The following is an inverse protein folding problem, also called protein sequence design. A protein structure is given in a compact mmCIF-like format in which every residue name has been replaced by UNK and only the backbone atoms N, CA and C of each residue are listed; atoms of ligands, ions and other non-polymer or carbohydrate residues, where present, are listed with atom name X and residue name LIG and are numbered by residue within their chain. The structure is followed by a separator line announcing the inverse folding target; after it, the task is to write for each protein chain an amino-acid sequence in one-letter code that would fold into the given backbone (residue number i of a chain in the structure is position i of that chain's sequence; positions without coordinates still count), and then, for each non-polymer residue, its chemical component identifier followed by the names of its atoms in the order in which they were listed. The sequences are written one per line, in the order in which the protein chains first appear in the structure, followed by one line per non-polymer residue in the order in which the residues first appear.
data_IF_569649803552
#
_entry.id   IF_569649803552
#
_cell.length_a   1.000
_cell.length_b   1.000
_cell.length_c   1.000
_cell.angle_alpha   90.00
_cell.angle_beta   90.00
_cell.angle_gamma   90.00
#
_symmetry.space_group_name_H-M   'P 1'
#
loop_
_entity.id
_entity.type
_entity.pdbx_description
1 polymer ?
#
# COMPACT_ATOMS: atom_id res chain seq x y z
N UNK A 1 -91.87 -27.76 8.35
CA UNK A 1 -91.06 -27.36 8.94
C UNK A 1 -89.87 -27.09 8.56
N UNK A 2 -89.75 -25.92 8.82
CA UNK A 2 -88.10 -25.46 7.99
C UNK A 2 -87.43 -24.97 9.32
N UNK A 3 -86.07 -25.64 9.46
CA UNK A 3 -85.01 -25.20 10.51
C UNK A 3 -84.23 -24.29 9.96
N UNK A 4 -83.84 -22.81 10.34
CA UNK A 4 -82.79 -22.20 10.30
C UNK A 4 -81.94 -22.38 10.55
N UNK A 5 -80.74 -22.48 9.98
CA UNK A 5 -79.39 -23.19 9.88
C UNK A 5 -78.70 -22.07 10.65
N UNK A 6 -78.47 -21.78 11.59
CA UNK A 6 -78.00 -20.70 12.31
C UNK A 6 -76.54 -20.80 12.52
N UNK A 7 -75.59 -20.75 11.21
CA UNK A 7 -74.76 -20.46 10.95
C UNK A 7 -73.37 -19.38 12.09
N UNK A 8 -73.64 -19.56 13.14
CA UNK A 8 -72.49 -18.66 13.72
C UNK A 8 -70.95 -18.88 13.26
N UNK A 9 -70.48 -18.38 11.87
CA UNK A 9 -68.90 -18.15 12.06
C UNK A 9 -68.14 -17.89 13.48
N UNK A 10 -67.70 -18.34 13.95
CA UNK A 10 -66.52 -18.15 15.20
C UNK A 10 -65.41 -17.29 14.03
N UNK A 11 -65.55 -15.79 13.97
CA UNK A 11 -64.22 -14.60 13.68
C UNK A 11 -63.26 -14.82 14.88
N UNK A 12 -61.79 -15.55 14.68
CA UNK A 12 -61.29 -15.32 16.05
C UNK A 12 -60.72 -13.94 16.53
N UNK A 13 -60.70 -13.89 17.74
CA UNK A 13 -60.74 -12.84 18.43
C UNK A 13 -59.44 -11.67 18.13
N UNK A 14 -59.56 -10.26 17.33
CA UNK A 14 -58.79 -9.66 17.08
C UNK A 14 -57.47 -9.77 17.77
N UNK A 15 -57.22 -9.65 18.34
CA UNK A 15 -55.82 -9.77 19.76
C UNK A 15 -55.00 -11.21 19.33
N UNK A 16 -55.98 -11.90 18.84
CA UNK A 16 -54.98 -13.35 18.86
C UNK A 16 -54.06 -13.13 17.45
N UNK A 17 -54.25 -12.39 16.47
CA UNK A 17 -53.65 -12.04 15.23
C UNK A 17 -52.62 -10.82 15.64
N UNK A 18 -52.58 -9.83 16.27
CA UNK A 18 -51.56 -8.79 16.73
C UNK A 18 -50.78 -9.78 17.24
N UNK A 19 -50.94 -10.41 18.28
CA UNK A 19 -50.06 -11.23 19.06
C UNK A 19 -48.54 -12.09 18.18
N UNK A 20 -49.60 -12.97 17.39
CA UNK A 20 -48.81 -13.52 16.45
C UNK A 20 -47.51 -12.99 15.58
N UNK A 21 -48.06 -11.64 15.01
CA UNK A 21 -47.44 -10.54 14.67
C UNK A 21 -46.44 -10.24 15.04
N UNK A 22 -46.36 -9.66 16.66
CA UNK A 22 -45.35 -8.96 17.43
C UNK A 22 -44.43 -10.21 17.80
N UNK A 23 -44.82 -11.87 17.33
CA UNK A 23 -43.70 -12.66 17.97
C UNK A 23 -42.94 -13.11 16.70
N UNK A 24 -43.48 -12.76 15.55
CA UNK A 24 -42.95 -13.31 14.22
C UNK A 24 -42.31 -12.21 13.99
N UNK A 25 -42.52 -11.06 14.45
CA UNK A 25 -41.38 -9.85 14.23
C UNK A 25 -40.45 -9.88 15.02
N UNK A 26 -40.31 -9.78 16.16
CA UNK A 26 -39.14 -10.37 16.94
C UNK A 26 -38.38 -11.57 16.53
N UNK A 27 -38.97 -12.83 16.20
CA UNK A 27 -38.35 -13.98 15.85
C UNK A 27 -37.40 -13.05 14.60
N UNK A 28 -38.12 -12.84 13.83
CA UNK A 28 -37.42 -12.31 12.32
C UNK A 28 -36.33 -11.39 12.84
N UNK A 29 -36.22 -10.48 13.57
CA UNK A 29 -34.98 -9.66 14.29
C UNK A 29 -33.85 -10.39 14.86
N UNK A 30 -34.44 -11.37 15.66
CA UNK A 30 -33.40 -12.41 16.31
C UNK A 30 -32.87 -12.92 15.19
N UNK A 31 -33.47 -13.61 14.29
CA UNK A 31 -32.25 -14.58 13.00
C UNK A 31 -31.47 -13.67 12.55
N UNK A 32 -32.32 -12.38 11.92
CA UNK A 32 -31.26 -11.55 11.08
C UNK A 32 -30.06 -10.88 12.00
N UNK A 33 -30.18 -10.52 13.52
CA UNK A 33 -28.86 -10.31 13.95
C UNK A 33 -28.28 -11.40 14.61
N UNK A 34 -28.58 -12.47 14.98
CA UNK A 34 -27.60 -13.76 14.47
C UNK A 34 -26.67 -14.01 13.75
N UNK A 35 -27.50 -13.71 12.12
CA UNK A 35 -27.12 -14.29 10.96
C UNK A 35 -25.96 -13.23 10.42
N UNK A 36 -26.43 -11.83 11.25
CA UNK A 36 -25.50 -10.54 11.00
C UNK A 36 -24.15 -10.97 12.04
N UNK A 37 -24.43 -11.30 13.13
CA UNK A 37 -23.14 -11.39 14.40
C UNK A 37 -22.27 -12.45 13.81
N UNK A 38 -23.05 -13.48 13.31
CA UNK A 38 -22.40 -14.61 12.24
C UNK A 38 -21.11 -14.56 11.69
N UNK A 39 -21.34 -13.26 10.65
CA UNK A 39 -20.80 -12.79 9.61
C UNK A 39 -19.60 -12.06 10.31
N UNK A 40 -20.41 -11.64 10.87
CA UNK A 40 -18.96 -10.44 11.64
C UNK A 40 -17.54 -11.42 12.05
N UNK A 41 -18.40 -12.05 12.84
CA UNK A 41 -17.06 -13.13 14.01
C UNK A 41 -16.53 -14.53 12.60
N UNK A 42 -17.11 -14.27 10.89
CA UNK A 42 -16.82 -14.66 10.68
C UNK A 42 -15.61 -14.90 9.46
N UNK A 43 -15.02 -13.65 9.63
CA UNK A 43 -13.85 -12.26 9.55
C UNK A 43 -13.25 -12.84 9.33
N UNK A 44 -12.53 -13.55 8.79
CA UNK A 44 -10.56 -13.72 8.59
C UNK A 44 -9.54 -12.40 9.91
N UNK A 45 -8.94 -13.04 10.44
CA UNK A 45 -7.96 -12.17 11.21
C UNK A 45 -6.72 -12.93 10.83
N UNK A 46 -5.55 -11.68 10.83
CA UNK A 46 -4.09 -11.72 10.43
C UNK A 46 -3.93 -10.90 11.39
N UNK A 47 -2.08 -10.87 11.45
CA UNK A 47 -1.07 -9.43 12.05
C UNK A 47 0.04 -9.72 11.01
N UNK A 48 -0.02 -8.81 10.36
CA UNK A 48 1.09 -8.49 9.22
C UNK A 48 2.32 -7.85 10.54
N UNK A 49 3.52 -8.84 10.61
CA UNK A 49 4.93 -8.49 11.19
C UNK A 49 5.74 -9.09 10.82
N UNK A 50 7.03 -8.96 10.73
CA UNK A 50 7.65 -9.76 10.56
C UNK A 50 9.06 -9.97 11.84
N UNK A 51 9.93 -10.23 11.70
CA UNK A 51 10.61 -10.82 12.55
C UNK A 51 12.36 -10.12 12.14
N UNK A 52 13.10 -10.16 13.52
CA UNK A 52 13.93 -9.93 13.37
C UNK A 52 14.90 -10.70 12.19
N UNK A 53 15.10 -11.53 11.57
CA UNK A 53 15.80 -12.98 10.55
C UNK A 53 15.27 -11.90 9.28
N UNK A 54 13.37 -11.89 8.78
CA UNK A 54 13.26 -11.68 7.98
C UNK A 54 12.86 -9.81 7.74
N UNK A 55 14.16 -9.00 8.00
CA UNK A 55 13.37 -7.38 7.68
C UNK A 55 13.39 -7.49 5.76
N UNK A 56 12.82 -5.87 6.27
CA UNK A 56 12.36 -4.79 4.72
C UNK A 56 13.79 -4.47 4.37
N UNK A 57 14.51 -4.78 3.07
CA UNK A 57 15.84 -4.44 3.08
C UNK A 57 16.23 -3.23 1.58
N UNK A 58 16.31 -2.40 1.78
CA UNK A 58 16.25 -1.46 0.91
C UNK A 58 18.28 -2.29 -0.34
N UNK A 59 18.29 -2.91 -1.52
CA UNK A 59 18.79 -3.20 -2.32
C UNK A 59 18.63 -2.30 -3.44
N UNK A 60 19.81 -1.10 -3.80
CA UNK A 60 19.60 -1.09 -5.07
C UNK A 60 20.58 -1.58 -5.92
N UNK A 61 19.89 -2.22 -6.84
CA UNK A 61 20.90 -2.92 -7.84
C UNK A 61 21.36 -1.72 -9.16
N UNK A 62 20.98 -0.64 -8.68
CA UNK A 62 21.53 0.10 -9.78
C UNK A 62 22.28 1.60 -9.62
N UNK A 63 23.63 1.58 -9.62
CA UNK A 63 24.67 1.89 -9.04
C UNK A 63 24.54 4.15 -9.13
N UNK A 64 23.75 4.63 -9.41
CA UNK A 64 23.27 5.97 -9.88
C UNK A 64 22.95 7.33 -9.06
N UNK A 65 23.27 6.68 -7.32
CA UNK A 65 22.39 8.40 -6.99
C UNK A 65 23.16 8.04 -5.47
N UNK A 66 22.91 9.04 -4.60
CA UNK A 66 23.44 9.34 -3.23
C UNK A 66 23.01 8.75 -2.16
N UNK A 67 22.37 7.13 -1.95
CA UNK A 67 21.84 6.55 -1.70
C UNK A 67 23.09 5.21 -1.36
N UNK A 68 24.50 5.85 -1.85
CA UNK A 68 25.35 4.27 -2.16
C UNK A 68 25.64 3.78 -0.78
N UNK A 69 25.29 4.77 0.82
CA UNK A 69 26.27 4.13 1.95
C UNK A 69 25.03 2.91 2.48
N UNK A 70 23.56 2.42 1.89
CA UNK A 70 22.53 1.33 2.02
C UNK A 70 23.11 0.52 0.74
N UNK A 71 24.13 -0.24 0.96
CA UNK A 71 24.23 -1.73 0.59
C UNK A 71 23.20 -2.63 0.95
N UNK A 72 22.19 -2.73 1.02
CA UNK A 72 20.69 -3.97 1.59
C UNK A 72 21.29 -3.98 3.18
N UNK A 73 20.45 -2.77 3.30
CA UNK A 73 20.56 -2.61 4.73
C UNK A 73 18.85 -2.58 5.38
N UNK A 74 18.25 -2.53 6.69
CA UNK A 74 17.07 -2.53 6.92
C UNK A 74 16.98 -1.17 6.81
N UNK A 75 15.70 -1.19 6.18
CA UNK A 75 15.43 0.34 6.19
C UNK A 75 15.48 0.71 7.51
N UNK A 76 15.71 2.10 7.74
CA UNK A 76 15.78 3.10 8.63
C UNK A 76 14.65 3.44 9.62
N UNK A 77 14.02 2.92 10.29
CA UNK A 77 13.29 3.62 11.24
C UNK A 77 12.78 4.56 11.56
N UNK A 78 13.85 5.65 11.53
CA UNK A 78 13.97 6.96 12.59
C UNK A 78 13.58 7.94 11.41
N UNK A 79 13.18 7.40 10.50
CA UNK A 79 12.59 8.45 9.68
C UNK A 79 12.38 7.83 8.04
N UNK A 80 12.66 8.74 7.22
CA UNK A 80 12.29 8.44 5.64
C UNK A 80 13.95 8.09 5.35
N UNK A 81 14.18 8.06 4.15
CA UNK A 81 15.11 7.09 3.51
C UNK A 81 16.05 8.44 2.86
N UNK A 82 17.29 8.86 2.81
CA UNK A 82 17.89 9.59 2.88
C UNK A 82 17.57 10.77 1.40
N UNK A 83 17.21 10.20 0.42
CA UNK A 83 16.22 11.22 -0.73
C UNK A 83 14.86 11.59 -0.12
N UNK A 84 14.63 11.29 0.97
CA UNK A 84 13.02 12.08 1.93
C UNK A 84 12.35 10.52 1.62
N UNK A 85 12.17 9.60 0.56
CA UNK A 85 10.98 8.57 0.53
C UNK A 85 10.76 8.31 2.08
N UNK A 86 9.59 7.71 1.93
CA UNK A 86 8.51 7.37 2.58
C UNK A 86 8.08 5.83 2.06
N UNK A 87 8.59 4.43 2.71
CA UNK A 87 7.74 3.73 1.92
C UNK A 87 6.74 2.65 3.14
N UNK A 88 5.77 2.18 1.97
CA UNK A 88 5.01 1.91 2.88
C UNK A 88 4.71 0.38 2.41
N UNK A 89 4.02 -0.09 3.74
CA UNK A 89 4.41 -1.79 3.83
C UNK A 89 2.59 -2.20 3.64
N UNK A 90 2.30 -2.89 2.78
CA UNK A 90 1.09 -3.37 2.01
C UNK A 90 0.83 -4.97 2.42
N UNK A 91 0.17 -5.42 3.00
CA UNK A 91 -0.74 -6.88 3.03
C UNK A 91 -2.20 -6.74 1.55
N UNK A 92 -1.86 -7.80 1.27
CA UNK A 92 -2.60 -8.08 0.19
C UNK A 92 -3.24 -9.10 0.44
N UNK A 93 -4.23 -9.90 0.56
CA UNK A 93 -4.89 -11.51 0.92
C UNK A 93 -6.69 -11.48 -0.32
N UNK A 94 -6.67 -12.61 -0.30
CA UNK A 94 -8.07 -13.45 -1.17
C UNK A 94 -8.08 -14.77 -1.34
N UNK A 95 -9.23 -14.83 -1.69
CA UNK A 95 -9.70 -16.21 -1.96
C UNK A 95 -8.99 -16.96 -3.12
N UNK A 96 -8.29 -16.55 -3.72
CA UNK A 96 -7.59 -16.62 -5.08
C UNK A 96 -6.11 -16.08 -5.10
N UNK A 97 -4.81 -16.94 -5.49
CA UNK A 97 -3.74 -16.17 -5.75
C UNK A 97 -3.84 -15.25 -7.20
N UNK A 98 -4.99 -14.83 -8.14
CA UNK A 98 -4.87 -14.26 -9.06
C UNK A 98 -5.53 -13.20 -8.16
N UNK A 99 -6.40 -13.08 -7.41
CA UNK A 99 -7.65 -12.17 -7.07
C UNK A 99 -7.49 -11.47 -5.67
N UNK A 100 -6.16 -11.13 -5.29
CA UNK A 100 -5.94 -10.37 -4.09
C UNK A 100 -6.53 -8.90 -3.80
N UNK A 101 -6.98 -8.64 -2.49
CA UNK A 101 -7.29 -7.22 -2.54
C UNK A 101 -6.34 -6.55 -1.48
N UNK A 102 -6.24 -5.09 -1.46
CA UNK A 102 -4.88 -4.69 -0.55
C UNK A 102 -6.16 -4.73 1.19
N UNK A 103 -5.45 -5.36 2.08
CA UNK A 103 -6.19 -5.36 3.59
C UNK A 103 -5.45 -4.70 4.44
N UNK A 104 -4.66 -4.34 4.16
CA UNK A 104 -3.99 -3.16 5.52
C UNK A 104 -2.46 -2.01 4.70
N UNK A 105 -2.49 -1.15 5.05
CA UNK A 105 -0.80 -0.58 5.18
C UNK A 105 -0.59 -0.10 6.14
N UNK A 106 0.75 0.18 5.90
CA UNK A 106 1.86 0.62 7.25
C UNK A 106 2.68 1.25 6.93
N UNK A 107 3.04 2.43 7.23
CA UNK A 107 4.02 3.15 6.90
C UNK A 107 5.35 2.73 8.09
N UNK A 108 6.55 2.27 6.87
CA UNK A 108 7.84 1.37 7.53
C UNK A 108 8.60 3.35 8.56
N UNK A 109 8.79 4.05 7.56
CA UNK A 109 9.84 4.74 8.10
C UNK A 109 8.91 6.60 7.66
N UNK A 110 8.09 6.71 8.71
CA UNK A 110 7.30 7.99 8.66
C UNK A 110 8.03 9.40 8.76
N UNK A 111 8.18 10.35 8.46
CA UNK A 111 8.70 11.36 9.07
C UNK A 111 8.46 11.33 10.67
N UNK A 112 9.45 11.62 11.65
CA UNK A 112 9.37 11.66 12.58
C UNK A 112 9.56 10.24 13.35
N UNK A 113 9.77 9.34 12.49
CA UNK A 113 10.18 7.60 12.80
C UNK A 113 8.79 6.68 12.79
N UNK A 114 9.55 5.75 12.51
CA UNK A 114 8.44 4.39 12.55
C UNK A 114 8.01 3.89 14.14
N UNK A 115 7.22 2.70 14.23
CA UNK A 115 7.32 2.45 15.70
C UNK A 115 7.55 0.48 15.65
N UNK A 116 8.59 0.43 14.47
CA UNK A 116 9.36 -0.89 14.52
C UNK A 116 10.25 -1.08 15.77
N UNK A 117 10.49 -2.47 16.40
CA UNK A 117 11.37 -2.66 17.03
C UNK A 117 12.69 -2.26 16.79
N UNK A 118 13.00 -2.23 15.41
CA UNK A 118 14.40 -2.18 14.81
C UNK A 118 14.21 -1.96 13.19
N UNK A 119 15.24 -1.48 12.70
CA UNK A 119 14.42 -1.22 11.07
C UNK A 119 14.61 -2.28 10.17
N UNK A 120 14.30 -1.65 9.40
CA UNK A 120 13.26 -3.10 8.83
C UNK A 120 11.60 -3.51 9.15
N UNK A 121 11.58 -3.38 10.10
CA UNK A 121 10.61 -4.33 10.86
C UNK A 121 9.12 -2.98 10.91
N UNK A 122 8.37 -3.30 10.41
CA UNK A 122 6.83 -2.39 10.61
C UNK A 122 6.46 -2.49 12.08
N UNK A 123 5.42 -1.25 12.89
CA UNK A 123 4.94 -1.89 13.80
C UNK A 123 3.59 -3.17 13.46
N UNK A 124 3.84 -3.88 14.37
CA UNK A 124 2.40 -5.10 14.36
C UNK A 124 1.02 -4.60 14.18
N UNK A 125 0.80 -5.09 13.09
CA UNK A 125 -0.90 -4.55 12.54
C UNK A 125 -1.66 -5.61 12.60
N UNK A 126 -2.82 -5.50 13.57
CA UNK A 126 -3.79 -6.49 13.13
C UNK A 126 -4.78 -5.93 12.39
N UNK A 127 -5.22 -7.32 11.71
CA UNK A 127 -6.04 -7.00 10.50
C UNK A 127 -7.06 -8.11 10.21
N UNK A 128 -8.47 -7.17 9.94
CA UNK A 128 -9.78 -7.73 9.88
C UNK A 128 -10.04 -7.56 7.98
N UNK A 129 -9.33 -9.28 7.66
CA UNK A 129 -9.59 -9.48 6.17
C UNK A 129 -11.39 -9.62 5.67
N UNK A 130 -11.72 -9.30 4.60
CA UNK A 130 -12.41 -8.85 3.75
C UNK A 130 -12.99 -10.34 3.33
N UNK A 131 -12.34 -11.53 3.54
CA UNK A 131 -12.85 -12.71 4.06
C UNK A 131 -13.21 -13.24 4.67
N UNK A 132 -13.30 -14.86 4.42
CA UNK A 132 -13.82 -15.45 5.53
C UNK A 132 -12.19 -16.24 6.37
N UNK A 133 -12.47 -16.16 7.88
CA UNK A 133 -11.63 -17.31 8.69
C UNK A 133 -11.89 -18.36 8.31
N UNK A 134 -10.58 -19.23 9.05
CA UNK A 134 -11.23 -20.95 9.38
C UNK A 134 -11.05 -21.90 7.47
N UNK A 135 -10.69 -20.90 6.47
CA UNK A 135 -10.33 -21.69 5.27
C UNK A 135 -9.08 -21.09 4.67
N UNK A 136 -8.74 -21.90 3.76
CA UNK A 136 -6.95 -21.88 3.05
C UNK A 136 -7.41 -20.11 2.35
N UNK A 137 -6.32 -19.22 2.13
CA UNK A 137 -6.69 -17.88 2.06
C UNK A 137 -5.22 -17.29 1.42
N UNK A 138 -5.02 -16.75 0.22
CA UNK A 138 -3.76 -16.16 -0.66
C UNK A 138 -3.21 -14.79 0.25
N UNK A 139 -2.14 -14.70 0.02
CA UNK A 139 -1.69 -13.36 0.65
C UNK A 139 0.04 -12.92 -0.04
N UNK A 140 -0.06 -11.20 0.28
CA UNK A 140 1.30 -11.18 -0.70
C UNK A 140 1.39 -9.50 0.16
N UNK A 141 2.85 -9.42 0.48
CA UNK A 141 3.04 -8.69 1.28
C UNK A 141 3.94 -7.56 0.04
N UNK A 142 3.49 -6.22 0.11
CA UNK A 142 4.41 -5.11 -0.97
C UNK A 142 4.85 -4.87 -0.13
N UNK A 143 6.00 -3.84 -0.54
CA UNK A 143 6.65 -2.25 0.48
C UNK A 143 7.28 -1.79 -1.07
N UNK A 144 6.52 -0.07 -0.76
CA UNK A 144 6.56 0.71 -1.66
C UNK A 144 6.88 2.12 -1.23
N UNK A 145 7.32 3.08 -2.28
CA UNK A 145 7.10 4.68 -1.90
C UNK A 145 5.54 4.73 -2.19
N UNK A 146 5.24 5.03 -0.38
CA UNK A 146 3.96 5.58 -0.05
C UNK A 146 3.92 7.29 -1.13
N UNK A 147 4.27 7.75 -1.84
CA UNK A 147 3.73 8.38 -2.57
C UNK A 147 2.88 8.07 -3.95
N UNK A 148 2.77 7.35 -3.74
CA UNK A 148 2.10 6.62 -4.50
C UNK A 148 0.56 5.55 -4.01
N UNK A 149 0.22 5.46 -5.08
CA UNK A 149 -1.59 4.73 -3.90
C UNK A 149 -0.93 3.49 -3.96
N UNK A 150 -0.46 3.07 -5.29
CA UNK A 150 -0.48 1.50 -5.38
C UNK A 150 1.22 1.10 -5.34
N UNK A 151 1.99 -0.31 -5.47
CA UNK A 151 2.80 -0.89 -5.95
C UNK A 151 3.28 -0.78 -7.14
N UNK A 152 1.98 -0.96 -8.02
CA UNK A 152 1.92 -1.22 -9.31
C UNK A 152 2.59 0.20 -9.79
N UNK A 153 1.96 1.34 -9.37
CA UNK A 153 1.74 3.12 -9.73
C UNK A 153 3.49 3.38 -9.51
N UNK A 154 4.35 2.98 -8.59
CA UNK A 154 5.13 2.67 -7.71
C UNK A 154 6.32 2.00 -8.75
N UNK A 155 6.20 1.15 -9.32
CA UNK A 155 6.53 0.05 -9.95
C UNK A 155 7.13 0.86 -11.72
N UNK A 156 5.71 1.27 -11.96
CA UNK A 156 5.74 2.00 -13.34
C UNK A 156 6.77 3.27 -13.32
N UNK A 157 6.40 3.96 -12.02
CA UNK A 157 7.43 5.25 -11.69
C UNK A 157 9.05 4.73 -11.19
N UNK A 158 9.17 4.03 -11.79
CA UNK A 158 10.49 3.07 -10.58
C UNK A 158 10.93 3.71 -9.38
N UNK A 159 9.88 4.02 -9.00
CA UNK A 159 9.95 4.16 -7.24
C UNK A 159 10.43 3.23 -6.73
N UNK A 160 10.90 3.30 -5.01
CA UNK A 160 10.84 2.06 -4.53
C UNK A 160 9.88 1.08 -4.41
N UNK A 161 10.14 -0.26 -4.97
CA UNK A 161 9.20 -1.01 -4.93
C UNK A 161 9.81 -2.93 -4.50
N UNK A 162 9.12 -3.54 -3.57
CA UNK A 162 9.96 -4.87 -3.06
C UNK A 162 8.46 -5.86 -3.05
N UNK A 163 8.49 -7.07 -3.71
CA UNK A 163 7.28 -8.21 -3.22
C UNK A 163 7.95 -9.15 -2.90
N UNK A 164 6.78 -10.05 -1.80
CA UNK A 164 7.52 -11.07 -1.50
C UNK A 164 6.55 -12.17 -2.22
N UNK A 165 6.99 -13.45 -2.59
CA UNK A 165 6.10 -14.59 -3.02
C UNK A 165 4.78 -14.66 -2.60
N UNK A 166 3.83 -14.83 -3.21
CA UNK A 166 2.44 -15.51 -2.88
C UNK A 166 2.20 -16.30 -1.94
N UNK A 167 2.09 -16.24 -0.47
CA UNK A 167 1.79 -17.53 0.21
C UNK A 167 -0.02 -18.10 0.32
N UNK A 168 0.16 -19.05 1.62
CA UNK A 168 -1.35 -19.31 1.51
C UNK A 168 -1.03 -19.58 3.19
N UNK A 169 -2.19 -19.45 3.59
CA UNK A 169 -1.92 -19.43 5.21
C UNK A 169 -4.03 -19.37 5.50
N UNK A 170 -4.44 -19.70 6.87
CA UNK A 170 -5.93 -20.01 6.82
C UNK A 170 -5.85 -18.78 8.47
N UNK A 171 -6.67 -17.90 7.79
CA UNK A 171 -6.88 -16.56 8.64
C UNK A 171 -7.86 -17.40 10.06
N UNK A 172 -7.82 -16.50 11.38
CA UNK A 172 -8.20 -17.21 12.30
C UNK A 172 -9.62 -16.44 12.27
N UNK A 173 -10.20 -17.58 12.70
CA UNK A 173 -11.58 -16.73 12.98
C UNK A 173 -12.02 -16.88 14.44
N UNK A 174 -11.24 -16.42 15.19
CA UNK A 174 -11.14 -16.33 16.98
C UNK A 174 -11.63 -14.65 17.36
N UNK A 175 -11.99 -14.53 18.48
CA UNK A 175 -12.21 -13.03 18.93
C UNK A 175 -10.32 -12.74 19.23
N UNK A 176 -9.46 -13.31 19.51
CA UNK A 176 -7.98 -12.86 20.01
C UNK A 176 -7.34 -13.24 18.48
N UNK A 177 -6.26 -12.17 18.45
CA UNK A 177 -5.67 -12.24 17.07
C UNK A 177 -4.28 -14.08 17.57
N UNK A 178 -4.01 -14.42 16.48
CA UNK A 178 -2.90 -15.35 16.91
C UNK A 178 -1.68 -14.69 17.79
N UNK A 179 -1.09 -15.49 18.89
CA UNK A 179 0.42 -14.65 19.08
C UNK A 179 1.40 -14.67 18.07
N UNK A 180 1.95 -13.74 18.29
CA UNK A 180 3.31 -13.45 17.28
C UNK A 180 4.13 -14.22 17.76
N UNK A 181 4.33 -15.86 17.00
CA UNK A 181 5.16 -17.04 16.89
C UNK A 181 6.44 -16.81 16.36
N UNK A 182 7.71 -16.66 16.56
CA UNK A 182 8.97 -16.68 15.81
C UNK A 182 8.74 -18.02 14.97
N UNK A 183 8.60 -18.01 13.83
CA UNK A 183 8.33 -19.62 13.28
C UNK A 183 7.59 -19.80 12.58
N UNK A 184 6.14 -19.16 12.58
CA UNK A 184 5.04 -19.34 11.27
C UNK A 184 3.38 -19.08 12.28
N UNK A 185 2.76 -18.64 12.28
CA UNK A 185 1.73 -17.98 13.77
C UNK A 185 0.63 -18.17 12.62
N UNK A 186 -0.36 -19.30 12.75
CA UNK A 186 -0.92 -19.90 11.66
C UNK A 186 -0.84 -20.77 10.36
N UNK A 187 -0.56 -22.01 10.57
CA UNK A 187 -0.27 -23.35 9.52
C UNK A 187 0.23 -22.61 8.50
N UNK A 188 1.59 -21.89 8.66
CA UNK A 188 2.61 -21.47 7.39
C UNK A 188 3.27 -23.22 7.61
N UNK A 189 2.81 -23.46 6.32
CA UNK A 189 4.25 -24.12 5.35
C UNK A 189 5.10 -23.38 4.81
N UNK A 190 6.01 -23.82 5.83
CA UNK A 190 7.17 -22.72 5.08
C UNK A 190 7.88 -23.36 3.62
N UNK A 191 7.50 -22.21 2.93
CA UNK A 191 7.69 -22.43 1.45
C UNK A 191 9.03 -22.48 1.01
N UNK A 192 9.79 -22.70 2.00
CA UNK A 192 11.20 -22.29 1.17
C UNK A 192 11.84 -21.37 1.08
N UNK A 193 11.17 -19.92 1.30
CA UNK A 193 11.27 -18.66 0.34
C UNK A 193 10.75 -17.40 1.46
N UNK A 194 11.48 -17.86 3.03
CA UNK A 194 11.37 -16.72 4.00
C UNK A 194 12.42 -15.73 4.08
N UNK A 195 13.14 -15.56 2.66
CA UNK A 195 13.92 -14.85 2.10
C UNK A 195 13.02 -12.99 3.13
N UNK A 196 14.27 -12.66 3.31
CA UNK A 196 14.25 -10.87 3.16
C UNK A 196 13.63 -10.40 2.11
N UNK A 197 12.33 -9.79 2.30
CA UNK A 197 12.16 -8.44 1.36
C UNK A 197 12.54 -7.66 0.66
N UNK A 198 13.29 -7.70 -0.81
CA UNK A 198 14.12 -6.91 -0.57
C UNK A 198 13.67 -5.90 -1.83
N UNK A 199 13.78 -4.53 -0.79
CA UNK A 199 12.96 -3.17 -1.59
C UNK A 199 13.85 -3.22 -3.37
N UNK A 200 13.68 -3.31 -3.90
CA UNK A 200 14.28 -2.77 -5.56
C UNK A 200 13.81 -1.54 -5.72
N UNK A 201 14.52 -0.03 -6.20
CA UNK A 201 14.33 0.84 -6.51
C UNK A 201 15.06 0.84 -7.62
N UNK A 202 14.90 1.84 -8.58
CA UNK A 202 15.70 2.62 -8.52
C UNK A 202 15.40 4.21 -8.29
N UNK A 203 16.47 4.84 -7.50
CA UNK A 203 16.20 6.38 -6.53
C UNK A 203 15.52 6.89 -7.83
N UNK A 204 14.28 7.23 -7.25
CA UNK A 204 13.12 7.99 -7.77
C UNK A 204 14.26 9.85 -8.33
N UNK A 205 14.88 10.15 -9.37
CA UNK A 205 15.07 11.31 -9.77
C UNK A 205 14.67 11.86 -8.74
N UNK A 206 16.13 12.86 -8.16
CA UNK A 206 16.48 13.72 -7.40
C UNK A 206 15.27 14.76 -7.79
N UNK A 207 14.56 14.98 -6.21
CA UNK A 207 13.68 15.73 -6.80
C UNK A 207 13.98 17.48 -6.85
N UNK A 208 13.77 17.82 -7.84
CA UNK A 208 14.22 19.33 -8.30
C UNK A 208 13.95 20.39 -7.19
N UNK A 209 15.18 20.86 -6.73
CA UNK A 209 14.38 22.08 -5.79
C UNK A 209 15.21 23.62 -6.21
N UNK A 210 14.73 24.66 -6.55
CA UNK A 210 15.13 25.43 -6.33
C UNK A 210 16.23 26.22 -6.25
N UNK A 211 17.60 26.45 -6.94
CA UNK A 211 18.54 27.10 -5.78
C UNK A 211 17.87 28.96 -5.80
N UNK A 212 18.80 29.82 -4.78
CA UNK A 212 18.44 30.79 -5.37
C UNK A 212 18.19 31.78 -6.52
N UNK A 213 16.86 32.31 -6.53
CA UNK A 213 16.28 33.22 -7.59
C UNK A 213 17.11 34.93 -7.32
N UNK A 214 17.92 34.84 -8.95
CA UNK A 214 18.49 36.05 -9.17
C UNK A 214 17.77 37.06 -9.91
N UNK A 215 17.29 38.10 -9.42
CA UNK A 215 16.67 38.95 -10.63
C UNK A 215 17.60 40.34 -10.73
N UNK A 216 17.88 40.63 -12.12
CA UNK A 216 19.12 41.29 -12.67
C UNK A 216 18.48 42.01 -13.52
N UNK A 217 18.00 43.81 -13.99
CA UNK A 217 17.79 44.53 -15.26
C UNK A 217 16.46 43.48 -15.85
N UNK A 218 15.20 43.17 -15.05
CA UNK A 218 14.27 43.12 -15.19
C UNK A 218 14.27 41.67 -15.85
N UNK A 219 15.21 41.27 -15.70
CA UNK A 219 15.41 39.62 -15.41
C UNK A 219 15.31 38.93 -14.47
N UNK A 220 14.64 37.15 -14.33
CA UNK A 220 15.12 36.33 -13.64
C UNK A 220 15.49 35.28 -13.85
N UNK A 221 16.88 34.94 -13.04
CA UNK A 221 17.47 33.45 -13.27
C UNK A 221 16.74 32.43 -12.17
N UNK A 222 16.65 31.46 -12.83
CA UNK A 222 15.90 30.11 -12.01
C UNK A 222 16.93 29.23 -12.28
N UNK A 223 17.84 28.60 -11.06
CA UNK A 223 18.33 27.52 -11.32
C UNK A 223 18.19 26.60 -10.41
N UNK A 224 17.86 25.20 -10.84
CA UNK A 224 17.44 23.83 -9.93
C UNK A 224 19.04 23.07 -9.70
N UNK A 225 18.82 22.17 -8.35
CA UNK A 225 19.69 20.82 -8.89
C UNK A 225 18.71 20.18 -9.78
N UNK A 226 19.25 18.54 -9.87
CA UNK A 226 18.71 17.71 -10.98
C UNK A 226 19.80 16.73 -11.67
N UNK A 227 19.29 15.87 -11.89
CA UNK A 227 20.07 14.55 -12.89
C UNK A 227 20.28 15.10 -14.38
N UNK A 228 21.23 15.83 -14.89
CA UNK A 228 21.18 16.27 -16.06
C UNK A 228 20.82 15.04 -17.29
N UNK A 229 20.80 13.98 -16.93
CA UNK A 229 20.36 12.79 -18.05
C UNK A 229 18.50 12.95 -17.83
N UNK A 230 18.07 13.94 -17.23
CA UNK A 230 16.34 13.94 -17.47
C UNK A 230 15.70 14.98 -18.18
N UNK A 231 14.41 15.29 -18.49
CA UNK A 231 13.82 16.11 -19.23
C UNK A 231 13.35 17.11 -17.87
N UNK A 232 13.47 18.05 -17.85
CA UNK A 232 12.71 19.38 -17.18
C UNK A 232 11.65 20.13 -17.93
N UNK A 233 10.96 20.38 -17.37
CA UNK A 233 9.79 21.14 -18.07
C UNK A 233 9.11 22.42 -16.91
N UNK A 234 10.07 23.99 -17.04
CA UNK A 234 9.91 24.75 -16.42
C UNK A 234 8.49 25.13 -16.38
N UNK A 235 7.44 25.41 -15.72
CA UNK A 235 6.06 26.15 -15.72
C UNK A 235 6.43 27.21 -14.89
N UNK A 236 5.12 28.21 -15.24
CA UNK A 236 4.71 29.29 -14.66
C UNK A 236 3.29 29.45 -14.85
N UNK A 237 2.60 30.32 -13.63
CA UNK A 237 1.47 30.28 -13.24
C UNK A 237 1.30 32.15 -12.62
N UNK A 238 0.72 33.49 -13.39
CA UNK A 238 0.75 34.09 -13.38
C UNK A 238 -0.35 34.69 -11.56
N UNK A 239 -0.94 33.63 -11.37
CA UNK A 239 -2.03 33.66 -10.09
C UNK A 239 -2.73 32.29 -9.66
N UNK A 240 -2.16 32.31 -8.29
CA UNK A 240 -1.75 30.92 -7.60
C UNK A 240 -3.36 30.08 -7.50
N UNK A 241 -4.16 31.02 -8.23
CA UNK A 241 -5.96 30.40 -7.93
C UNK A 241 -5.98 29.89 -9.40
N UNK A 242 -5.47 29.67 -10.12
CA UNK A 242 -5.26 29.72 -11.56
C UNK A 242 -4.92 27.89 -12.01
N UNK A 243 -5.84 26.65 -12.15
CA UNK A 243 -5.63 25.42 -12.30
C UNK A 243 -4.41 25.37 -13.74
N UNK A 244 -4.63 26.49 -14.74
CA UNK A 244 -3.83 26.56 -15.63
C UNK A 244 -2.18 26.63 -15.61
N UNK A 245 -1.02 26.00 -16.28
CA UNK A 245 0.22 26.01 -15.93
C UNK A 245 0.35 25.94 -17.20
N UNK A 246 2.06 27.00 -17.36
CA UNK A 246 2.02 27.26 -19.31
C UNK A 246 3.89 27.20 -19.34
N UNK A 247 3.93 26.26 -20.05
CA UNK A 247 5.51 25.69 -20.56
C UNK A 247 6.23 27.05 -20.24
N UNK A 248 7.11 27.75 -19.70
CA UNK A 248 8.55 28.57 -20.24
C UNK A 248 9.57 27.89 -20.72
N UNK A 249 10.25 26.40 -20.70
CA UNK A 249 10.67 25.68 -21.10
C UNK A 249 10.84 24.45 -21.27
N UNK A 250 11.30 23.74 -21.97
CA UNK A 250 11.47 22.30 -21.69
C UNK A 250 12.69 21.75 -22.75
N UNK A 251 13.33 20.60 -21.64
CA UNK A 251 14.84 20.20 -22.44
C UNK A 251 15.80 19.10 -21.59
N UNK A 252 16.26 18.73 -21.87
CA UNK A 252 16.89 17.99 -21.59
C UNK A 252 18.09 18.05 -20.81
N UNK A 253 18.72 17.90 -19.33
CA UNK A 253 19.60 18.71 -18.82
C UNK A 253 19.46 20.30 -18.44
N UNK A 254 18.80 20.60 -18.84
CA UNK A 254 18.45 21.62 -17.92
C UNK A 254 18.24 22.32 -16.69
N UNK A 255 18.92 22.85 -15.96
CA UNK A 255 19.20 23.01 -14.69
C UNK A 255 19.45 24.80 -14.44
N UNK A 256 18.87 25.34 -15.31
CA UNK A 256 18.82 27.00 -15.36
C UNK A 256 18.29 27.64 -16.60
N UNK A 257 17.48 28.52 -16.13
CA UNK A 257 16.70 29.20 -16.90
C UNK A 257 17.29 30.64 -17.03
N UNK A 258 16.91 31.44 -17.96
CA UNK A 258 16.69 33.03 -17.62
C UNK A 258 15.64 33.58 -18.49
N UNK A 259 14.30 34.04 -17.74
CA UNK A 259 13.40 35.01 -18.75
C UNK A 259 13.46 35.87 -17.88
N UNK A 260 11.82 37.01 -18.49
CA UNK A 260 11.90 38.54 -18.24
C UNK A 260 10.83 38.28 -17.13
N UNK A 261 10.82 39.22 -15.75
CA UNK A 261 10.23 39.47 -15.25
C UNK A 261 8.43 39.96 -15.63
N UNK A 262 7.79 38.96 -15.30
CA UNK A 262 6.60 39.71 -16.58
C UNK A 262 5.77 40.41 -15.70
N UNK A 263 4.86 41.36 -16.71
CA UNK A 263 4.50 42.99 -16.29
C UNK A 263 3.25 42.76 -15.01
N UNK A 264 2.73 40.77 -14.77
CA UNK A 264 1.98 40.94 -13.78
C UNK A 264 2.74 41.36 -12.04
N UNK A 265 1.57 41.62 -11.36
CA UNK A 265 2.39 41.69 -9.81
C UNK A 265 3.08 40.62 -9.18
N UNK A 266 2.44 39.06 -10.23
CA UNK A 266 2.96 38.12 -8.80
C UNK A 266 2.95 36.96 -10.29
N UNK A 267 4.30 36.41 -9.91
CA UNK A 267 4.47 34.90 -10.50
C UNK A 267 4.97 34.25 -9.79
N UNK A 268 4.52 32.49 -10.52
CA UNK A 268 4.57 31.54 -9.25
C UNK A 268 5.42 30.25 -10.56
N UNK A 269 6.05 29.68 -9.98
CA UNK A 269 6.86 28.52 -11.23
C UNK A 269 6.76 27.46 -10.61
N UNK A 270 7.06 26.32 -11.30
CA UNK A 270 6.91 25.16 -10.68
C UNK A 270 8.10 24.37 -11.69
N UNK A 271 8.50 23.24 -11.52
CA UNK A 271 9.07 22.43 -11.99
C UNK A 271 8.67 20.81 -11.85
N UNK A 272 8.73 20.65 -13.66
CA UNK A 272 7.96 19.06 -14.09
C UNK A 272 8.89 18.40 -14.62
N UNK A 273 9.66 16.88 -13.70
CA UNK A 273 10.51 16.01 -14.19
C UNK A 273 9.57 15.05 -15.21
N UNK A 274 10.34 15.16 -16.55
CA UNK A 274 9.74 13.98 -17.38
C UNK A 274 10.70 13.09 -16.97
N UNK A 275 10.31 11.46 -17.18
CA UNK A 275 11.09 10.41 -16.86
C UNK A 275 11.35 9.99 -18.21
N UNK A 276 12.59 9.48 -18.62
CA UNK A 276 12.49 8.94 -20.06
C UNK A 276 11.99 8.11 -20.16
N UNK A 277 11.88 7.83 -21.33
CA UNK A 277 10.89 6.56 -21.42
C UNK A 277 11.92 5.09 -21.53
N UNK A 278 11.45 4.32 -20.48
CA UNK A 278 12.10 2.77 -20.80
C UNK A 278 13.50 2.74 -21.40
N UNK A 279 14.63 2.90 -20.96
CA UNK A 279 15.71 2.17 -20.77
C UNK A 279 15.49 0.62 -20.55
N UNK A 280 14.87 -0.44 -21.56
CA UNK A 280 14.70 -1.85 -20.79
C UNK A 280 16.36 -2.45 -21.11
N UNK A 281 17.04 -2.38 -19.54
CA UNK A 281 17.95 -3.39 -19.18
C UNK A 281 16.51 -4.65 -18.81
N UNK A 282 16.84 -5.53 -19.76
CA UNK A 282 16.48 -6.92 -19.01
C UNK A 282 17.51 -7.13 -18.19
N UNK A 283 16.99 -6.90 -16.81
CA UNK A 283 18.24 -7.92 -15.91
C UNK A 283 17.21 -8.88 -15.37
N UNK A 284 17.73 -9.71 -15.77
CA UNK A 284 17.59 -11.08 -15.61
C UNK A 284 17.65 -11.41 -14.15
N UNK A 285 16.87 -11.35 -12.87
CA UNK A 285 16.78 -11.95 -11.68
C UNK A 285 17.61 -13.43 -11.75
N UNK A 286 18.33 -12.96 -10.89
CA UNK A 286 19.29 -14.30 -10.60
C UNK A 286 18.46 -15.23 -9.68
N UNK A 287 18.03 -15.85 -9.79
CA UNK A 287 17.18 -17.29 -9.61
C UNK A 287 17.76 -17.54 -8.45
N UNK A 288 17.59 -17.82 -7.22
CA UNK A 288 18.03 -18.66 -5.94
C UNK A 288 18.24 -20.25 -6.32
N UNK A 289 19.05 -20.70 -6.39
CA UNK A 289 19.13 -21.84 -6.92
C UNK A 289 18.45 -22.84 -5.62
N UNK A 290 17.74 -23.45 -5.60
CA UNK A 290 17.34 -23.90 -4.47
C UNK A 290 18.23 -25.31 -4.17
N UNK A 291 18.41 -26.04 -3.29
CA UNK A 291 18.88 -27.23 -2.64
C UNK A 291 17.98 -28.09 -1.97
N UNK A 292 16.83 -28.84 -2.39
CA UNK A 292 16.62 -29.75 -1.98
C UNK A 292 17.10 -30.46 -1.25
N UNK A 293 17.31 -30.53 0.17
CA UNK A 293 17.68 -31.65 1.06
C UNK A 293 16.44 -32.91 1.37
N UNK A 294 16.51 -33.78 0.41
CA UNK A 294 15.17 -35.33 0.41
C UNK A 294 15.02 -35.45 2.24
N UNK A 295 14.26 -35.10 2.83
CA UNK A 295 14.03 -35.92 4.10
C UNK A 295 13.79 -37.60 3.84
N UNK A 296 14.28 -38.07 3.74
CA UNK A 296 14.84 -39.45 3.94
C UNK A 296 14.16 -40.86 3.41
N UNK A 297 15.35 -41.51 2.99
CA UNK A 297 14.69 -43.18 2.91
C UNK A 297 16.34 -43.75 2.60
N UNK A 298 16.15 -44.92 3.22
CA UNK A 298 16.05 -45.27 4.18
C UNK A 298 17.63 -45.42 5.31
#
# INVERSE_FOLDING_TARGET
MKYPLHLTALLPPAGSLRKKADTMTSALLTIVLAAASLAAFAQGKVTLCNDTSSLYIVCSTSYVCGDCPVTCEPVPISGPLHDGTVLEVGLYGGTSSVSMTLQTTVLLNPLGGGRGACNGEPPSTHVICTFPGGSPAYFQVAVWDSFYATPQDAEMAYGYVGWNHIFQMTPGFSISYPTINGGGGSTWAAVGDESPLYVTGYPPPMRPIFGPVVVTNGLIVLSWNGDPSLNYELQVNTNLAQTNWWTLTSGVGLLSETTHISGDSQCFYRLVVHNPAPFFLVSGSPRPFYRVADPGGP
#
